data_IF_716998752991
#
_entry.id   IF_716998752991
#
_cell.length_a   1.000
_cell.length_b   1.000
_cell.length_c   1.000
_cell.angle_alpha   90.00
_cell.angle_beta   90.00
_cell.angle_gamma   90.00
#
_symmetry.space_group_name_H-M   'P 1'
#
loop_
_entity.id
_entity.type
_entity.pdbx_description
1 polymer ?
#
# COMPACT_ATOMS: atom_id res chain seq x y z
N UNK A 1 -8.71 14.10 -3.32
CA UNK A 1 -9.33 12.60 -2.60
C UNK A 1 -9.73 11.93 -3.64
N UNK A 2 -9.26 11.13 -4.09
CA UNK A 2 -10.11 9.69 -5.35
C UNK A 2 -10.97 8.99 -4.10
N UNK A 3 -11.99 9.30 -4.37
CA UNK A 3 -12.77 8.14 -4.04
C UNK A 3 -13.06 7.16 -4.91
N UNK A 4 -13.02 5.56 -4.37
CA UNK A 4 -13.55 4.74 -5.21
C UNK A 4 -15.24 3.98 -5.18
N UNK A 5 -15.76 4.68 -5.93
CA UNK A 5 -17.32 4.26 -6.13
C UNK A 5 -17.25 2.78 -6.27
N UNK A 6 -17.59 1.85 -5.61
CA UNK A 6 -17.80 0.72 -5.95
C UNK A 6 -19.58 0.26 -6.23
N UNK A 7 -19.98 0.27 -7.22
CA UNK A 7 -21.61 0.21 -7.47
C UNK A 7 -21.80 -1.80 -7.32
N UNK A 8 -21.80 -2.04 -6.77
CA UNK A 8 -22.83 -3.57 -6.55
C UNK A 8 -23.61 -4.18 -6.72
N UNK A 9 -23.72 -5.14 -7.83
CA UNK A 9 -24.60 -5.97 -8.37
C UNK A 9 -24.41 -7.07 -6.99
N UNK A 10 -24.35 -7.46 -6.29
CA UNK A 10 -24.78 -9.15 -5.70
C UNK A 10 -25.95 -9.29 -5.70
N UNK A 11 -25.49 -10.72 -6.62
CA UNK A 11 -26.47 -12.01 -6.66
C UNK A 11 -25.95 -12.98 -6.25
N UNK A 12 -26.11 -12.94 -5.04
CA UNK A 12 -25.66 -14.12 -4.45
C UNK A 12 -26.99 -15.09 -4.36
N UNK A 13 -27.22 -16.67 -5.32
CA UNK A 13 -28.11 -17.57 -4.73
C UNK A 13 -27.42 -18.53 -3.53
N UNK A 14 -27.82 -17.70 -2.83
CA UNK A 14 -27.66 -18.60 -1.23
C UNK A 14 -29.41 -19.31 -0.97
N UNK A 15 -29.48 -20.11 -0.75
CA UNK A 15 -31.04 -21.15 -0.75
C UNK A 15 -31.92 -20.29 -1.06
N UNK A 16 -33.14 -20.22 -1.82
CA UNK A 16 -33.72 -20.26 -2.66
C UNK A 16 -34.23 -18.84 -2.71
N UNK A 17 -33.84 -17.64 -2.07
CA UNK A 17 -33.83 -16.17 -2.52
C UNK A 17 -32.68 -15.85 -3.04
N UNK A 18 -33.28 -15.20 -4.16
CA UNK A 18 -32.20 -13.75 -4.65
C UNK A 18 -32.11 -12.54 -4.25
N UNK A 19 -31.06 -12.65 -3.64
CA UNK A 19 -31.08 -10.71 -2.82
C UNK A 19 -30.21 -9.95 -3.79
N UNK A 20 -30.56 -9.17 -4.76
CA UNK A 20 -31.11 -8.41 -5.45
C UNK A 20 -31.11 -6.80 -5.40
N UNK A 21 -29.76 -6.56 -4.61
CA UNK A 21 -29.50 -5.21 -3.88
C UNK A 21 -28.70 -4.58 -4.26
N UNK A 22 -28.60 -3.62 -5.03
CA UNK A 22 -27.76 -2.41 -5.46
C UNK A 22 -27.40 -1.52 -4.20
N UNK A 23 -26.18 -1.51 -3.74
CA UNK A 23 -25.92 -0.22 -3.30
C UNK A 23 -24.15 0.41 -3.91
N UNK A 24 -24.36 1.94 -3.02
CA UNK A 24 -22.94 2.37 -3.73
C UNK A 24 -22.14 2.50 -1.87
N UNK A 25 -21.25 1.78 -1.88
CA UNK A 25 -20.31 2.04 -0.98
C UNK A 25 -19.09 3.16 -1.80
N UNK A 26 -19.31 4.03 -0.62
CA UNK A 26 -18.20 5.11 -1.23
C UNK A 26 -16.75 5.27 0.00
N UNK A 27 -15.72 4.20 -0.73
CA UNK A 27 -14.59 4.05 0.32
C UNK A 27 -13.75 5.05 0.07
N UNK A 28 -13.03 5.57 1.33
CA UNK A 28 -11.78 5.91 1.41
C UNK A 28 -10.63 5.67 1.25
N UNK A 29 -10.36 4.17 0.94
CA UNK A 29 -9.48 3.33 0.77
C UNK A 29 -8.73 3.40 -0.35
N UNK A 30 -7.34 3.69 -0.68
CA UNK A 30 -6.77 4.06 -2.04
C UNK A 30 -6.21 2.73 -2.91
N UNK A 31 -6.13 1.91 -2.32
CA UNK A 31 -5.80 0.50 -2.71
C UNK A 31 -7.15 -0.47 -2.77
N UNK A 32 -6.72 -1.18 -4.41
CA UNK A 32 -8.29 -2.15 -4.72
C UNK A 32 -8.78 -3.20 -4.03
N UNK A 33 -7.83 -3.88 -3.00
CA UNK A 33 -7.44 -4.78 -2.81
C UNK A 33 -8.09 -5.13 -1.15
N UNK A 34 -8.50 -3.79 -0.37
CA UNK A 34 -9.62 -3.39 0.96
C UNK A 34 -10.86 -3.27 0.13
N UNK A 35 -11.16 -2.91 -1.01
CA UNK A 35 -12.62 -3.22 -1.31
C UNK A 35 -13.05 -4.83 -1.52
N UNK A 36 -12.03 -5.67 -1.54
CA UNK A 36 -12.57 -7.29 -1.61
C UNK A 36 -12.77 -7.49 0.37
N UNK A 37 -11.99 -6.90 0.93
CA UNK A 37 -11.97 -7.26 2.09
C UNK A 37 -13.37 -6.44 2.87
N UNK A 38 -14.14 -5.30 2.67
CA UNK A 38 -15.02 -4.62 2.51
C UNK A 38 -15.82 -5.58 2.21
N UNK A 39 -15.68 -5.60 0.78
CA UNK A 39 -16.84 -6.70 0.69
C UNK A 39 -17.59 -8.04 1.46
N UNK A 40 -16.30 -8.78 1.23
CA UNK A 40 -16.22 -9.80 2.71
C UNK A 40 -17.21 -9.61 3.71
N UNK A 41 -16.20 -8.42 4.16
CA UNK A 41 -17.49 -7.89 5.44
C UNK A 41 -18.60 -7.63 5.68
N UNK A 42 -19.21 -6.76 4.39
CA UNK A 42 -20.26 -6.25 4.25
C UNK A 42 -21.43 -7.70 4.05
N UNK A 43 -21.32 -8.60 3.17
CA UNK A 43 -21.29 -9.88 2.30
C UNK A 43 -22.16 -10.34 3.88
N UNK A 44 -21.05 -10.89 4.69
CA UNK A 44 -21.11 -11.21 6.48
C UNK A 44 -21.99 -10.44 7.19
N UNK A 45 -21.99 -8.96 7.49
CA UNK A 45 -23.19 -8.70 8.12
C UNK A 45 -24.61 -8.82 7.67
N UNK A 46 -24.79 -8.78 6.45
CA UNK A 46 -25.98 -8.48 5.93
C UNK A 46 -26.37 -9.92 5.78
N UNK A 47 -25.95 -10.93 5.46
CA UNK A 47 -26.25 -12.82 6.18
C UNK A 47 -26.45 -12.68 7.41
N UNK A 48 -26.04 -12.04 8.45
CA UNK A 48 -26.36 -11.96 9.64
C UNK A 48 -27.80 -11.32 10.19
N UNK A 49 -28.20 -10.46 9.61
CA UNK A 49 -29.25 -9.70 9.26
C UNK A 49 -29.10 -8.65 9.37
N UNK A 50 -27.74 -7.74 9.66
CA UNK A 50 -27.42 -6.34 10.34
C UNK A 50 -28.07 -5.44 8.75
N UNK A 51 -29.41 -4.58 9.50
CA UNK A 51 -29.21 -3.45 8.91
C UNK A 51 -28.15 -2.84 7.55
N UNK A 52 -28.18 -3.05 6.94
CA UNK A 52 -27.70 -2.33 5.22
C UNK A 52 -27.45 -0.97 5.27
N UNK A 53 -28.04 0.18 5.68
CA UNK A 53 -27.59 1.68 5.47
C UNK A 53 -26.86 1.34 7.24
N UNK A 54 -27.28 0.75 8.11
CA UNK A 54 -26.07 0.71 9.25
C UNK A 54 -24.76 0.57 8.70
N UNK A 55 -24.54 -1.13 7.75
CA UNK A 55 -23.26 -1.44 7.61
C UNK A 55 -22.53 0.09 6.39
N UNK A 56 -23.16 -0.07 5.61
CA UNK A 56 -23.06 1.27 4.82
C UNK A 56 -22.51 2.63 5.62
N UNK A 57 -22.92 2.85 6.89
CA UNK A 57 -22.36 4.28 7.39
C UNK A 57 -21.42 3.88 7.93
N UNK A 58 -21.37 2.72 8.88
CA UNK A 58 -20.33 2.52 9.48
C UNK A 58 -18.46 2.02 8.92
N UNK A 59 -18.58 1.02 7.48
CA UNK A 59 -17.94 1.42 6.70
C UNK A 59 -17.36 2.92 5.91
N UNK A 60 -18.14 3.94 5.84
CA UNK A 60 -17.74 5.27 5.61
C UNK A 60 -17.38 6.37 6.36
N UNK A 61 -17.48 5.65 7.87
CA UNK A 61 -17.34 6.13 8.96
C UNK A 61 -15.66 5.67 9.10
N UNK A 62 -15.40 4.81 8.52
CA UNK A 62 -13.87 4.40 8.96
C UNK A 62 -13.21 5.17 8.08
N UNK A 63 -13.41 6.08 7.55
CA UNK A 63 -12.94 7.33 6.61
C UNK A 63 -11.60 7.51 7.62
N UNK A 64 -12.69 8.04 9.25
CA UNK A 64 -12.14 8.66 10.09
C UNK A 64 -10.94 8.21 10.86
N UNK A 65 -10.97 6.78 10.72
CA UNK A 65 -10.03 5.95 11.64
C UNK A 65 -8.54 6.20 10.72
N UNK A 66 -7.65 7.28 11.64
CA UNK A 66 -6.29 7.35 10.80
C UNK A 66 -5.05 6.23 11.17
N UNK A 67 -5.66 5.20 11.53
CA UNK A 67 -5.17 3.60 11.61
C UNK A 67 -4.70 3.07 10.76
N UNK A 68 -6.15 3.13 9.73
CA UNK A 68 -6.79 3.05 8.48
C UNK A 68 -6.32 3.47 7.34
N UNK A 69 -6.00 4.92 8.04
CA UNK A 69 -5.97 5.61 6.33
C UNK A 69 -4.11 6.41 5.96
N UNK A 70 -3.41 5.43 5.45
CA UNK A 70 -2.59 5.75 5.73
C UNK A 70 -1.83 6.95 4.75
N UNK A 71 -2.84 8.23 4.84
CA UNK A 71 -2.51 9.05 3.48
C UNK A 71 -2.22 10.48 4.78
N UNK A 72 -1.09 10.95 4.89
CA UNK A 72 -0.97 12.34 5.77
C UNK A 72 -0.07 13.13 4.98
N UNK A 73 1.08 14.09 5.50
CA UNK A 73 1.17 15.17 4.41
C UNK A 73 2.23 15.47 5.57
N UNK A 74 3.59 15.60 5.06
CA UNK A 74 5.02 16.59 5.62
C UNK A 74 5.30 17.24 4.63
N UNK A 75 5.25 18.33 5.46
CA UNK A 75 6.32 19.54 4.45
C UNK A 75 5.48 19.65 2.92
N UNK A 76 4.24 19.89 2.87
CA UNK A 76 3.88 19.84 1.39
C UNK A 76 3.94 18.99 0.61
N UNK A 77 4.59 17.62 0.89
CA UNK A 77 4.51 16.42 0.26
C UNK A 77 3.35 15.41 0.92
N UNK A 78 2.54 14.77 -0.01
CA UNK A 78 1.63 13.79 0.54
C UNK A 78 2.41 12.31 0.64
N UNK A 79 1.93 11.57 1.52
CA UNK A 79 2.69 10.35 1.93
C UNK A 79 2.05 9.41 1.80
N UNK A 80 1.84 8.26 0.92
CA UNK A 80 1.36 7.26 0.89
C UNK A 80 1.92 5.98 1.52
N UNK A 81 0.83 5.62 2.49
CA UNK A 81 1.49 4.35 3.14
C UNK A 81 1.05 2.82 2.38
N UNK A 82 1.67 2.24 1.85
CA UNK A 82 1.07 0.68 1.15
C UNK A 82 1.39 -0.41 1.98
N UNK A 83 0.63 -0.75 2.83
CA UNK A 83 0.69 -2.01 3.71
C UNK A 83 0.36 -3.54 2.86
N UNK A 84 1.64 -3.89 2.35
CA UNK A 84 1.46 -5.59 1.53
C UNK A 84 2.12 -6.59 2.94
N UNK A 85 1.57 -7.52 2.34
CA UNK A 85 1.10 -8.83 3.19
C UNK A 85 2.77 -9.86 2.33
N UNK A 86 3.63 -10.05 3.30
CA UNK A 86 5.18 -10.91 2.74
C UNK A 86 4.61 -11.44 1.67
N UNK A 87 5.61 -11.66 0.71
CA UNK A 87 5.42 -12.61 -0.04
C UNK A 87 4.12 -13.13 -1.35
N UNK A 88 3.69 -11.53 -1.24
CA UNK A 88 3.00 -11.45 -2.05
C UNK A 88 2.68 -10.37 -3.36
N UNK A 89 2.91 -10.75 -4.20
CA UNK A 89 3.11 -10.20 -5.40
C UNK A 89 1.61 -9.51 -6.22
N UNK A 90 0.59 -10.11 -5.28
CA UNK A 90 -0.31 -9.45 -5.62
C UNK A 90 -0.29 -7.87 -5.52
N UNK A 91 -0.40 -8.34 -4.15
CA UNK A 91 -0.94 -6.88 -3.46
C UNK A 91 0.23 -6.15 -3.51
N UNK A 92 1.41 -6.14 -4.03
CA UNK A 92 2.56 -5.09 -4.44
C UNK A 92 1.92 -4.56 -5.87
N UNK A 93 1.80 -5.28 -6.63
CA UNK A 93 1.29 -5.10 -7.62
C UNK A 93 0.36 -4.02 -7.88
N UNK A 94 -0.64 -4.38 -7.22
CA UNK A 94 -1.50 -3.52 -6.84
C UNK A 94 -1.35 -2.01 -6.39
N UNK A 95 -0.39 -2.07 -5.27
CA UNK A 95 0.80 -0.75 -4.90
C UNK A 95 1.85 0.21 -5.94
N UNK A 96 1.83 -0.94 -6.74
CA UNK A 96 2.68 -0.21 -8.13
C UNK A 96 1.91 0.21 -8.80
N UNK A 97 1.01 -0.26 -9.30
CA UNK A 97 -0.66 0.16 -9.96
C UNK A 97 -0.92 1.46 -9.88
N UNK A 98 -1.31 1.66 -7.97
CA UNK A 98 -2.14 3.18 -7.79
C UNK A 98 -0.53 3.71 -7.67
N UNK A 99 0.91 3.41 -7.88
CA UNK A 99 1.73 4.30 -7.49
C UNK A 99 1.77 4.99 -9.15
N UNK A 100 2.11 4.23 -9.85
CA UNK A 100 1.92 4.36 -11.38
C UNK A 100 1.21 5.77 -11.75
N UNK A 101 -0.28 5.00 -11.51
CA UNK A 101 -1.46 6.03 -11.71
C UNK A 101 -1.56 7.77 -11.19
N UNK A 102 -0.38 7.78 -10.51
CA UNK A 102 -0.17 8.80 -9.57
C UNK A 102 0.51 10.29 -10.32
N UNK A 103 0.12 10.69 -11.30
CA UNK A 103 1.20 11.45 -12.58
C UNK A 103 1.36 13.04 -11.53
N UNK A 104 1.98 12.51 -10.47
CA UNK A 104 3.37 13.47 -10.00
C UNK A 104 4.79 13.36 -9.72
N UNK A 105 5.12 14.13 -9.28
CA UNK A 105 6.60 13.96 -9.44
C UNK A 105 6.94 13.12 -7.40
N UNK A 106 7.88 12.20 -7.60
CA UNK A 106 7.12 11.13 -6.67
C UNK A 106 8.93 10.33 -6.02
N UNK A 107 8.83 9.66 -4.49
CA UNK A 107 10.08 9.13 -4.30
C UNK A 107 9.21 7.97 -3.79
N UNK A 108 9.81 6.73 -4.14
CA UNK A 108 9.39 5.49 -3.66
C UNK A 108 9.84 4.75 -2.69
N UNK A 109 9.75 4.50 -1.53
CA UNK A 109 10.28 3.48 -0.64
C UNK A 109 9.65 1.83 -0.79
N UNK A 110 10.82 1.46 -0.87
CA UNK A 110 10.42 -0.11 -0.81
C UNK A 110 11.10 -0.62 0.48
N UNK A 111 10.54 -1.91 0.87
CA UNK A 111 11.31 -2.92 2.14
C UNK A 111 10.44 -3.51 2.72
N UNK A 112 11.06 -4.12 4.12
CA UNK A 112 10.55 -5.01 5.13
C UNK A 112 11.53 -5.25 5.77
N UNK A 113 11.22 -5.75 7.05
CA UNK A 113 11.77 -5.88 7.92
C UNK A 113 12.40 -7.42 8.25
N UNK A 114 10.94 -8.69 7.69
CA UNK A 114 11.48 -9.74 7.67
C UNK A 114 10.56 -10.44 6.13
N UNK A 115 10.73 -11.41 5.88
CA UNK A 115 10.16 -11.70 4.83
C UNK A 115 9.08 -12.78 4.92
N UNK A 116 9.80 -14.28 5.92
CA UNK A 116 9.26 -15.31 6.06
C UNK A 116 10.15 -15.64 7.59
N UNK A 117 9.06 -15.78 8.74
CA UNK A 117 9.27 -16.18 9.89
C UNK A 117 9.16 -17.89 9.95
N UNK A 118 9.22 -18.70 9.00
CA UNK A 118 9.03 -20.01 8.80
C UNK A 118 10.11 -20.58 8.16
N UNK A 119 11.04 -19.83 7.76
CA UNK A 119 11.95 -20.77 6.23
C UNK A 119 13.49 -20.04 6.96
N UNK A 120 14.83 -20.90 6.95
CA UNK A 120 15.73 -20.53 7.17
C UNK A 120 16.18 -19.75 5.75
N UNK A 121 15.64 -19.74 4.67
CA UNK A 121 16.07 -18.94 3.76
C UNK A 121 14.95 -17.95 3.30
N UNK A 122 15.15 -16.83 2.83
CA UNK A 122 14.51 -16.27 2.05
C UNK A 122 14.09 -16.13 0.27
N UNK A 123 12.76 -16.66 -0.08
CA UNK A 123 13.03 -16.62 -1.67
C UNK A 123 12.73 -15.81 -2.03
N UNK A 124 12.89 -14.72 -2.86
CA UNK A 124 13.19 -13.45 -3.13
C UNK A 124 12.44 -13.76 -4.99
N UNK A 125 12.18 -14.59 -5.25
CA UNK A 125 11.70 -14.39 -6.86
C UNK A 125 10.38 -14.45 -6.92
N UNK A 126 9.54 -13.84 -6.23
CA UNK A 126 8.70 -13.60 -6.11
C UNK A 126 8.63 -11.66 -6.36
N UNK A 127 9.77 -11.48 -6.71
CA UNK A 127 9.95 -9.86 -6.40
C UNK A 127 9.85 -9.65 -7.94
N UNK A 128 10.24 -10.58 -9.33
CA UNK A 128 10.44 -10.82 -10.18
C UNK A 128 8.65 -10.75 -10.83
N UNK A 129 7.86 -11.58 -9.96
CA UNK A 129 6.51 -11.05 -10.56
C UNK A 129 5.98 -9.77 -10.00
N UNK A 130 6.36 -8.86 -9.82
CA UNK A 130 6.25 -7.50 -9.52
C UNK A 130 6.43 -6.53 -10.80
N UNK A 131 5.79 -5.38 -11.27
CA UNK A 131 5.75 -4.90 -12.29
C UNK A 131 6.45 -3.78 -11.96
N UNK A 132 7.23 -3.61 -11.23
CA UNK A 132 8.11 -2.16 -10.55
C UNK A 132 8.68 -1.28 -12.05
N UNK A 133 8.71 -1.95 -13.47
CA UNK A 133 8.95 -1.09 -14.35
C UNK A 133 7.63 -0.15 -14.64
N UNK A 134 6.83 -0.49 -14.13
CA UNK A 134 5.83 1.03 -14.15
C UNK A 134 5.56 2.01 -12.88
N UNK A 135 6.98 2.08 -12.36
CA UNK A 135 7.17 2.89 -11.65
C UNK A 135 8.90 3.72 -12.18
N UNK A 136 8.73 3.04 -13.21
CA UNK A 136 10.46 3.61 -13.93
C UNK A 136 9.82 5.26 -15.01
N UNK A 137 9.24 5.89 -14.31
CA UNK A 137 8.66 6.75 -15.04
C UNK A 137 9.81 8.29 -15.35
N UNK A 138 9.82 9.35 -15.67
CA UNK A 138 10.10 10.54 -15.68
C UNK A 138 9.87 11.20 -14.59
N UNK A 139 8.54 11.48 -13.53
CA UNK A 139 8.07 11.92 -12.08
C UNK A 139 8.69 11.13 -11.06
N UNK A 140 9.67 9.89 -11.61
CA UNK A 140 10.16 9.18 -10.26
C UNK A 140 11.91 9.64 -9.95
N UNK A 141 11.55 10.60 -8.88
CA UNK A 141 13.16 10.97 -8.52
C UNK A 141 14.22 10.03 -7.49
N UNK A 142 13.51 9.24 -6.84
CA UNK A 142 14.46 8.27 -6.04
C UNK A 142 13.33 6.85 -6.12
N UNK A 143 14.04 6.20 -6.05
CA UNK A 143 13.75 4.63 -5.14
C UNK A 143 14.53 4.22 -4.08
N UNK A 144 13.99 4.18 -2.61
CA UNK A 144 15.05 3.72 -1.96
C UNK A 144 14.71 2.36 -1.48
N UNK A 145 15.70 1.56 -0.99
CA UNK A 145 15.37 -0.04 -1.22
C UNK A 145 16.39 0.06 0.19
N UNK A 146 15.17 -0.55 1.54
CA UNK A 146 15.45 -0.15 2.97
C UNK A 146 15.30 -1.81 3.40
N UNK A 147 16.09 -2.11 4.33
CA UNK A 147 15.65 -3.53 5.30
C UNK A 147 16.78 -4.73 4.57
N UNK A 148 17.07 -5.94 5.28
CA UNK A 148 17.40 -6.86 4.82
C UNK A 148 17.85 -7.35 3.64
N UNK A 149 16.60 -7.25 2.87
CA UNK A 149 17.06 -7.77 1.27
C UNK A 149 16.81 -7.12 0.62
N UNK A 150 17.61 -5.74 1.17
CA UNK A 150 17.98 -4.10 0.06
C UNK A 150 18.52 -4.31 -0.78
N UNK A 151 19.48 -5.27 -1.16
CA UNK A 151 19.93 -5.38 -2.45
C UNK A 151 19.68 -5.97 -3.26
N UNK A 152 18.59 -7.20 -2.90
CA UNK A 152 17.76 -7.66 -4.14
C UNK A 152 16.97 -7.13 -4.93
N UNK A 153 15.99 -6.23 -3.80
CA UNK A 153 15.43 -5.04 -4.50
C UNK A 153 15.53 -4.04 -4.91
N UNK A 154 17.22 -3.41 -4.84
CA UNK A 154 17.88 -2.83 -5.49
C UNK A 154 18.34 -3.08 -7.19
N UNK A 155 18.50 -4.38 -6.96
CA UNK A 155 19.01 -5.60 -8.27
C UNK A 155 17.45 -5.06 -8.91
N UNK A 156 16.25 -5.81 -8.04
CA UNK A 156 15.48 -5.33 -9.24
C UNK A 156 14.84 -4.31 -9.85
N UNK A 157 15.51 -3.13 -9.27
CA UNK A 157 15.23 -2.14 -10.06
C UNK A 157 15.68 -1.42 -10.90
N UNK A 158 17.05 -2.06 -10.34
CA UNK A 158 18.04 -2.10 -12.16
C UNK A 158 17.37 -2.67 -12.95
N UNK A 159 16.63 -3.99 -12.88
CA UNK A 159 16.34 -4.88 -13.82
C UNK A 159 15.37 -4.56 -14.38
N UNK A 160 14.19 -3.31 -13.49
CA UNK A 160 13.04 -2.24 -14.03
C UNK A 160 13.08 -0.91 -14.94
N UNK A 161 14.84 -1.08 -14.95
CA UNK A 161 15.28 0.18 -15.52
C UNK A 161 15.24 1.01 -14.74
N UNK A 162 15.22 1.26 -13.94
CA UNK A 162 15.80 2.75 -12.86
C UNK A 162 17.51 2.90 -13.00
N UNK A 163 17.76 4.26 -12.77
CA UNK A 163 19.15 4.37 -13.05
C UNK A 163 20.12 4.76 -11.81
N UNK A 164 21.45 3.64 -12.16
CA UNK A 164 22.25 4.37 -10.95
C UNK A 164 21.85 4.64 -9.81
N UNK A 165 21.84 6.21 -10.10
CA UNK A 165 21.74 7.93 -9.20
C UNK A 165 20.39 7.85 -8.57
N UNK A 166 19.47 7.22 -9.35
CA UNK A 166 18.05 6.55 -8.82
C UNK A 166 18.01 5.75 -7.46
N UNK A 167 18.58 4.97 -7.50
CA UNK A 167 18.58 3.90 -6.66
C UNK A 167 19.78 4.09 -5.33
N UNK A 168 18.48 3.94 -4.26
CA UNK A 168 19.67 4.35 -2.67
C UNK A 168 19.25 2.79 -1.89
N UNK A 169 20.15 3.16 -1.15
CA UNK A 169 20.18 1.48 -0.63
C UNK A 169 20.45 1.88 0.70
N UNK A 170 19.81 1.66 1.87
CA UNK A 170 20.16 1.42 3.43
C UNK A 170 19.42 0.31 4.00
N UNK A 171 20.25 0.20 5.38
CA UNK A 171 20.03 -0.76 5.93
C UNK A 171 18.98 -0.76 6.10
N UNK A 172 18.24 0.11 6.82
CA UNK A 172 16.91 0.13 7.92
C UNK A 172 15.94 1.43 7.68
N UNK A 173 15.15 1.81 8.44
CA UNK A 173 14.13 3.24 7.51
C UNK A 173 15.05 4.38 8.19
N UNK A 174 15.54 3.90 9.54
CA UNK A 174 16.27 5.09 10.40
C UNK A 174 17.39 5.76 9.56
N UNK A 175 18.21 5.10 9.51
CA UNK A 175 19.74 5.21 7.87
C UNK A 175 19.19 5.90 7.23
N UNK A 176 17.70 6.03 6.27
CA UNK A 176 16.95 6.54 5.19
C UNK A 176 16.26 7.32 5.22
N UNK A 177 16.52 7.58 6.54
CA UNK A 177 15.43 9.22 7.02
C UNK A 177 15.28 10.29 6.18
N UNK A 178 16.73 10.64 6.60
CA UNK A 178 17.08 12.23 5.74
C UNK A 178 16.78 11.99 4.12
N UNK A 179 17.31 10.81 3.44
CA UNK A 179 16.90 10.68 1.92
C UNK A 179 15.28 10.67 2.05
N UNK A 180 14.89 10.11 3.01
CA UNK A 180 12.93 10.02 2.35
C UNK A 180 12.56 11.86 3.21
N UNK A 181 13.28 12.16 3.83
CA UNK A 181 12.67 13.73 4.62
C UNK A 181 13.20 14.95 3.51
N UNK A 182 14.51 14.40 3.50
CA UNK A 182 14.72 16.18 3.16
C UNK A 182 15.90 15.88 1.30
N UNK A 183 16.39 14.65 1.22
CA UNK A 183 17.09 14.66 -0.11
C UNK A 183 16.20 14.40 -1.03
N UNK A 184 14.97 13.73 -0.90
CA UNK A 184 14.50 13.44 -2.27
C UNK A 184 13.03 14.38 -2.14
N UNK A 185 12.39 14.11 -3.58
CA UNK A 185 11.58 15.30 -3.87
C UNK A 185 10.37 14.41 -4.16
N UNK A 186 9.01 15.47 -4.50
CA UNK A 186 8.04 14.75 -4.73
C UNK A 186 7.01 14.53 -3.73
N UNK A 187 5.66 13.71 -4.00
CA UNK A 187 5.20 12.80 -2.87
C UNK A 187 6.22 11.56 -2.69
N UNK A 188 6.17 11.23 -1.28
CA UNK A 188 5.99 10.06 -0.78
C UNK A 188 5.18 8.33 -1.20
N UNK A 189 5.86 7.23 -1.43
CA UNK A 189 4.51 6.33 -1.73
C UNK A 189 6.17 5.32 -0.97
N UNK A 190 4.92 5.21 0.27
CA UNK A 190 5.68 3.74 0.91
C UNK A 190 5.41 2.40 0.68
N UNK A 191 5.79 1.60 0.15
CA UNK A 191 5.45 0.48 -0.90
C UNK A 191 6.27 -0.48 0.24
N UNK A 192 5.31 -0.91 1.30
CA UNK A 192 6.41 -1.39 2.33
C UNK A 192 5.49 -2.52 2.86
N UNK A 193 6.10 -3.66 3.47
CA UNK A 193 5.38 -4.67 4.68
C UNK A 193 4.85 -4.16 5.77
N UNK A 194 3.71 -5.04 6.46
CA UNK A 194 3.06 -4.36 7.65
C UNK A 194 3.64 -4.65 8.71
N UNK A 195 5.09 -4.76 8.53
CA UNK A 195 6.37 -5.06 10.03
C UNK A 195 7.28 -3.67 9.49
N UNK A 196 6.97 -2.76 8.95
CA UNK A 196 8.12 -1.68 8.16
C UNK A 196 7.04 -0.23 8.43
N UNK A 197 5.01 -0.48 8.44
CA UNK A 197 4.40 0.42 8.24
C UNK A 197 4.69 1.71 9.73
N UNK A 198 4.46 0.72 10.84
CA UNK A 198 4.97 1.34 12.25
C UNK A 198 5.98 2.16 12.22
N UNK A 199 7.05 1.54 11.89
CA UNK A 199 8.40 2.33 11.94
C UNK A 199 8.38 3.36 10.26
N UNK A 200 7.86 3.41 9.61
CA UNK A 200 7.80 4.17 8.67
C UNK A 200 7.25 5.60 8.95
N UNK A 201 6.07 5.35 9.90
CA UNK A 201 5.03 6.34 10.40
C UNK A 201 6.14 6.95 11.53
N UNK A 202 6.46 6.56 11.97
CA UNK A 202 7.25 7.15 13.42
C UNK A 202 8.88 8.04 13.18
N UNK A 203 9.59 7.84 12.17
CA UNK A 203 10.49 8.67 11.53
C UNK A 203 9.82 9.59 10.74
N UNK A 204 9.11 9.37 10.13
CA UNK A 204 8.14 10.75 9.38
C UNK A 204 7.48 11.33 10.23
N UNK A 205 6.69 11.05 11.59
CA UNK A 205 6.22 12.03 12.42
C UNK A 205 6.85 12.78 13.44
N UNK A 206 8.87 12.33 13.50
CA UNK A 206 9.56 12.69 14.23
C UNK A 206 9.75 11.89 15.91
N UNK A 207 8.79 10.85 15.80
CA UNK A 207 8.79 10.20 17.19
C UNK A 207 10.29 9.97 17.27
N UNK A 208 11.12 9.92 18.08
CA UNK A 208 12.12 8.95 19.05
C UNK A 208 11.24 8.17 19.76
N UNK A 209 11.91 6.94 18.77
CA UNK A 209 11.87 5.78 19.68
C UNK A 209 12.72 5.93 21.27
N UNK A 210 11.35 6.10 22.27
CA UNK A 210 12.42 5.45 23.70
C UNK A 210 12.67 3.92 24.02
#
# INVERSE_FOLDING_TARGET
LGRIVIIWLLRLRVFPQIINNSHKLSIAFNVLYYAYNILAAYTVCSLLGVDEDKICSYISEMENNKKLNNLYTYKNRKIYVMNNKNENSTTFNESVLFTSNKKVSKTIVVGWKEISRRYEFNDMSWLYDIKFELLNDNLTDKVICVGPDRYDIATRMKYAGFKKNQIKIYDNLESARDMIKNKSRGDIFAILNFDYVIPFNDIMEDKQWK
#
